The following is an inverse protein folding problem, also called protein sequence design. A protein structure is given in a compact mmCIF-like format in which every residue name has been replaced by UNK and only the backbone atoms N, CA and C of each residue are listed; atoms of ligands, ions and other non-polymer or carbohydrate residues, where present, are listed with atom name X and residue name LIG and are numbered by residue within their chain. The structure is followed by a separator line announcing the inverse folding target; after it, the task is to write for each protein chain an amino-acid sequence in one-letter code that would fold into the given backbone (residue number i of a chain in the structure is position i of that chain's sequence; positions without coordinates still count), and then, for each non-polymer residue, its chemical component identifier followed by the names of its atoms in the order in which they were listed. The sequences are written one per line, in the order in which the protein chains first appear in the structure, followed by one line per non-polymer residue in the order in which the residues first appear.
data_IF_349033696999
#
_entry.id   IF_349033696999
#
_cell.length_a   1.000
_cell.length_b   1.000
_cell.length_c   1.000
_cell.angle_alpha   90.00
_cell.angle_beta   90.00
_cell.angle_gamma   90.00
#
_symmetry.space_group_name_H-M   'P 1'
#
loop_
_entity.id
_entity.type
_entity.pdbx_description
1 polymer ?
#
# COMPACT_ATOMS: atom_id res chain seq x y z
N UNK A 1 -66.22 16.17 -28.67
CA UNK A 1 -65.89 16.46 -27.63
C UNK A 1 -65.33 16.01 -26.55
N UNK A 2 -66.50 14.66 -25.88
CA UNK A 2 -65.80 13.61 -24.79
C UNK A 2 -65.16 12.32 -25.50
N UNK A 3 -65.28 12.66 -26.86
CA UNK A 3 -64.62 11.24 -27.16
C UNK A 3 -63.10 11.48 -27.79
N UNK A 4 -62.88 12.62 -27.98
CA UNK A 4 -61.20 13.18 -28.24
C UNK A 4 -60.83 13.54 -26.19
N UNK A 5 -61.41 13.95 -25.59
CA UNK A 5 -60.77 14.03 -24.62
C UNK A 5 -60.35 12.38 -24.04
N UNK A 6 -60.92 11.61 -24.02
CA UNK A 6 -60.87 9.81 -23.71
C UNK A 6 -59.41 9.68 -24.27
N UNK A 7 -59.72 9.64 -25.63
CA UNK A 7 -58.27 9.42 -26.42
C UNK A 7 -56.86 10.24 -25.59
N UNK A 8 -56.88 11.79 -25.56
CA UNK A 8 -55.83 12.41 -24.99
C UNK A 8 -55.41 11.67 -23.86
N UNK A 9 -55.89 11.62 -23.02
CA UNK A 9 -56.10 10.79 -21.51
C UNK A 9 -55.32 9.78 -21.64
N UNK A 10 -55.60 8.55 -22.66
CA UNK A 10 -54.86 7.23 -23.12
C UNK A 10 -54.11 7.46 -23.44
N UNK A 11 -53.42 8.51 -24.06
CA UNK A 11 -52.33 8.77 -24.64
C UNK A 11 -50.77 9.38 -23.72
N UNK A 12 -51.78 10.10 -22.65
CA UNK A 12 -51.29 10.58 -21.68
C UNK A 12 -50.16 9.36 -20.46
N UNK A 13 -51.31 8.61 -20.58
CA UNK A 13 -51.08 7.21 -19.22
C UNK A 13 -50.12 6.24 -20.04
N UNK A 14 -50.06 6.16 -21.58
CA UNK A 14 -48.92 5.26 -22.26
C UNK A 14 -47.69 5.71 -22.29
N UNK A 15 -47.80 7.28 -21.93
CA UNK A 15 -46.30 7.98 -21.91
C UNK A 15 -45.58 8.24 -20.75
N UNK A 16 -46.40 7.84 -19.29
CA UNK A 16 -46.09 7.46 -18.02
C UNK A 16 -45.10 6.26 -17.78
N UNK A 17 -45.03 5.16 -18.80
CA UNK A 17 -44.58 4.01 -18.01
C UNK A 17 -43.08 3.44 -19.02
N UNK A 18 -42.36 4.43 -19.65
CA UNK A 18 -41.40 4.66 -20.37
C UNK A 18 -40.03 5.66 -19.41
N UNK A 19 -40.00 5.29 -17.95
CA UNK A 19 -39.38 5.75 -17.42
C UNK A 19 -39.13 5.33 -16.00
N UNK A 20 -38.94 3.93 -15.88
CA UNK A 20 -37.98 3.20 -15.38
C UNK A 20 -37.13 2.39 -15.84
N UNK A 21 -35.88 3.28 -16.39
CA UNK A 21 -34.41 2.69 -16.24
C UNK A 21 -34.14 2.40 -14.94
N UNK A 22 -33.99 1.33 -14.74
CA UNK A 22 -33.48 0.99 -13.54
C UNK A 22 -31.90 1.42 -13.85
N UNK A 23 -31.92 2.43 -12.79
CA UNK A 23 -30.52 2.99 -12.53
C UNK A 23 -29.77 1.27 -11.82
N UNK A 24 -28.84 1.03 -12.97
CA UNK A 24 -27.74 -0.04 -12.85
C UNK A 24 -26.93 0.97 -11.18
N UNK A 25 -27.04 0.01 -10.28
CA UNK A 25 -26.68 0.27 -9.14
C UNK A 25 -24.82 0.50 -9.34
N UNK A 26 -24.46 1.55 -9.37
CA UNK A 26 -23.03 1.64 -9.93
C UNK A 26 -22.45 1.00 -8.89
N UNK A 27 -20.97 0.61 -9.30
CA UNK A 27 -20.58 -0.03 -8.48
C UNK A 27 -19.04 1.14 -8.16
N UNK A 28 -18.84 1.18 -6.81
CA UNK A 28 -17.86 1.61 -6.62
C UNK A 28 -16.29 1.29 -5.87
N UNK A 29 -15.26 1.12 -6.32
CA UNK A 29 -14.04 0.96 -5.91
C UNK A 29 -13.13 2.50 -5.36
N UNK A 30 -12.81 2.36 -4.02
CA UNK A 30 -11.95 3.19 -3.78
C UNK A 30 -10.26 2.74 -3.76
N UNK A 31 -9.46 4.07 -4.37
CA UNK A 31 -8.21 3.25 -4.75
C UNK A 31 -6.69 4.35 -3.93
N UNK A 32 -5.92 4.21 -3.72
CA UNK A 32 -4.78 4.94 -2.78
C UNK A 32 -4.92 6.30 -3.93
N UNK A 33 -4.64 7.16 -3.53
CA UNK A 33 -4.66 8.03 -4.66
C UNK A 33 -3.19 8.84 -5.40
N UNK A 34 -2.12 8.59 -4.44
CA UNK A 34 -0.75 8.57 -4.87
C UNK A 34 0.09 7.68 -5.93
N UNK A 35 0.07 8.05 -7.01
CA UNK A 35 0.79 7.77 -8.31
C UNK A 35 0.92 6.29 -8.60
N UNK A 36 1.77 6.07 -7.38
CA UNK A 36 2.40 4.39 -7.65
C UNK A 36 1.57 3.50 -6.91
N UNK A 37 0.90 3.89 -6.05
CA UNK A 37 0.12 2.58 -5.10
C UNK A 37 -1.73 2.82 -5.93
N UNK A 38 -1.76 3.77 -6.74
CA UNK A 38 -3.04 3.88 -7.69
C UNK A 38 -2.99 3.02 -8.23
N UNK A 39 -1.24 3.25 -9.15
CA UNK A 39 -1.16 2.39 -10.50
C UNK A 39 -1.09 0.76 -10.10
N UNK A 40 -0.25 0.69 -8.77
CA UNK A 40 -0.49 -0.91 -8.16
C UNK A 40 -2.04 -1.18 -8.13
N UNK A 41 -2.54 -1.16 -7.72
CA UNK A 41 -4.47 -1.21 -7.63
C UNK A 41 -4.77 -1.17 -8.71
N UNK A 42 -4.90 -0.62 -9.70
CA UNK A 42 -5.52 -0.80 -11.05
C UNK A 42 -4.71 -1.78 -11.94
N UNK A 43 -3.29 -2.19 -11.68
CA UNK A 43 -2.73 -3.35 -12.06
C UNK A 43 -3.18 -4.65 -11.40
N UNK A 44 -3.50 -4.81 -10.20
CA UNK A 44 -4.29 -5.69 -8.98
C UNK A 44 -5.64 -6.02 -10.35
N UNK A 45 -6.57 -4.54 -10.81
CA UNK A 45 -7.46 -5.50 -11.18
C UNK A 45 -7.68 -5.74 -12.19
N UNK A 46 -6.47 -5.50 -13.43
CA UNK A 46 -6.37 -5.66 -14.83
C UNK A 46 -5.82 -6.87 -14.36
N UNK A 47 -4.81 -7.34 -13.71
CA UNK A 47 -4.58 -8.82 -13.57
C UNK A 47 -5.73 -9.89 -13.28
N UNK A 48 -6.83 -9.17 -12.81
CA UNK A 48 -7.83 -9.97 -12.53
C UNK A 48 -9.20 -9.65 -13.62
N UNK A 49 -8.50 -9.49 -14.78
CA UNK A 49 -9.70 -9.27 -15.79
C UNK A 49 -10.69 -7.97 -15.17
N UNK A 50 -10.62 -7.78 -14.14
CA UNK A 50 -11.72 -6.33 -13.94
C UNK A 50 -11.93 -5.39 -14.77
N UNK A 51 -10.62 -4.63 -15.20
CA UNK A 51 -10.56 -3.67 -16.29
C UNK A 51 -9.40 -4.19 -17.23
N UNK A 52 -9.08 -3.05 -18.28
CA UNK A 52 -8.05 -2.95 -19.08
C UNK A 52 -7.09 -1.29 -19.03
N UNK A 53 -5.94 -1.55 -18.68
CA UNK A 53 -5.09 -0.85 -19.14
C UNK A 53 -4.85 -0.33 -20.27
N UNK A 54 -4.33 0.69 -20.98
CA UNK A 54 -3.53 1.00 -21.97
C UNK A 54 -2.09 0.20 -22.07
N UNK A 55 -1.77 -0.26 -22.96
CA UNK A 55 -0.61 -1.37 -23.37
C UNK A 55 0.61 -0.58 -22.99
N UNK A 56 0.85 0.72 -23.10
CA UNK A 56 1.68 1.14 -22.06
C UNK A 56 1.90 1.92 -21.02
N UNK A 57 0.56 1.48 -20.15
CA UNK A 57 0.43 2.03 -18.38
C UNK A 57 1.61 1.22 -18.21
N UNK A 58 2.20 1.97 -16.92
CA UNK A 58 2.83 1.67 -16.41
C UNK A 58 2.91 1.44 -14.73
N UNK A 59 4.01 1.50 -14.04
CA UNK A 59 3.70 1.65 -12.58
C UNK A 59 3.29 3.19 -12.04
N UNK A 60 2.85 4.28 -12.71
CA UNK A 60 2.32 5.40 -12.45
C UNK A 60 1.06 5.68 -13.06
N UNK A 61 0.77 4.65 -13.79
CA UNK A 61 -0.85 4.24 -14.32
C UNK A 61 -2.02 4.95 -13.28
N UNK A 62 -3.00 5.64 -13.84
CA UNK A 62 -3.82 6.28 -12.91
C UNK A 62 -4.96 6.01 -13.53
N UNK A 63 -6.31 6.19 -13.57
CA UNK A 63 -7.78 5.81 -13.70
C UNK A 63 -7.88 6.59 -15.32
N UNK A 64 -6.98 7.21 -15.09
CA UNK A 64 -7.26 8.17 -16.66
C UNK A 64 -6.62 7.08 -17.97
N UNK A 65 -6.09 6.02 -17.37
CA UNK A 65 -5.17 5.19 -18.29
C UNK A 65 -6.09 3.90 -18.35
N UNK A 66 -7.41 3.86 -17.96
CA UNK A 66 -8.34 2.65 -17.94
C UNK A 66 -8.67 2.96 -19.68
N UNK A 67 -8.65 1.88 -20.25
CA UNK A 67 -9.38 1.55 -21.71
C UNK A 67 -10.60 0.87 -21.78
N UNK A 68 -10.95 -0.15 -21.01
CA UNK A 68 -11.86 -0.84 -20.97
C UNK A 68 -12.02 -1.23 -19.52
N UNK A 69 -13.93 -0.53 -19.07
CA UNK A 69 -14.58 -0.47 -17.91
C UNK A 69 -15.60 -1.42 -18.08
N UNK A 70 -15.69 -2.93 -18.29
CA UNK A 70 -17.07 -3.41 -18.97
C UNK A 70 -17.55 -3.56 -17.95
N UNK A 71 -17.87 -3.14 -16.44
CA UNK A 71 -18.61 -3.12 -15.26
C UNK A 71 -19.18 -1.55 -14.60
N UNK A 72 -18.43 -1.03 -15.28
CA UNK A 72 -18.85 0.31 -15.37
C UNK A 72 -18.55 1.38 -13.69
N UNK A 73 -17.30 0.52 -13.17
CA UNK A 73 -16.66 0.71 -11.64
C UNK A 73 -16.64 2.64 -11.89
N UNK A 74 -17.39 3.05 -11.04
CA UNK A 74 -16.58 4.53 -10.55
C UNK A 74 -15.63 4.05 -9.65
N UNK A 75 -14.53 4.66 -9.60
CA UNK A 75 -13.37 5.19 -8.81
C UNK A 75 -13.28 5.77 -7.85
N UNK A 76 -12.64 6.23 -6.84
CA UNK A 76 -12.56 6.64 -5.71
C UNK A 76 -11.43 6.90 -5.31
N UNK A 77 -10.61 7.84 -5.76
CA UNK A 77 -9.44 8.30 -5.23
C UNK A 77 -8.81 9.14 -4.21
N UNK A 78 -8.47 8.26 -2.94
CA UNK A 78 -8.50 8.41 -1.44
C UNK A 78 -7.23 8.17 -1.01
N UNK A 79 -6.73 9.12 -0.28
CA UNK A 79 -5.44 9.41 1.09
C UNK A 79 -5.75 7.43 1.64
N UNK A 80 -4.27 6.89 0.92
CA UNK A 80 -4.26 5.44 1.76
C UNK A 80 -4.51 5.40 2.85
N UNK A 81 -3.99 5.95 3.70
CA UNK A 81 -4.22 6.42 5.16
C UNK A 81 -5.82 6.13 5.73
N UNK A 82 -6.72 6.76 4.51
CA UNK A 82 -8.33 6.96 5.11
C UNK A 82 -8.93 5.51 4.22
N UNK A 83 -8.38 4.69 3.41
CA UNK A 83 -8.99 4.08 2.46
C UNK A 83 -9.34 2.84 3.71
N UNK A 84 -9.04 2.27 4.93
CA UNK A 84 -9.91 1.22 5.51
C UNK A 84 -10.71 2.18 6.50
N UNK A 85 -11.10 3.24 6.80
CA UNK A 85 -12.13 4.41 7.66
C UNK A 85 -13.31 4.25 6.16
N UNK A 86 -13.04 4.36 4.69
CA UNK A 86 -13.36 4.68 3.65
C UNK A 86 -14.36 3.64 3.85
N UNK A 87 -13.93 2.62 3.72
CA UNK A 87 -14.55 0.84 2.99
C UNK A 87 -16.06 0.52 3.40
N UNK A 88 -16.78 1.31 4.53
CA UNK A 88 -18.41 1.42 4.70
C UNK A 88 -18.74 2.09 3.69
N UNK A 89 -18.25 2.87 2.93
CA UNK A 89 -18.95 4.16 2.29
C UNK A 89 -18.64 3.78 0.69
N UNK A 90 -18.13 2.76 0.47
CA UNK A 90 -17.85 2.15 -0.81
C UNK A 90 -18.47 0.57 -0.98
N UNK A 91 -18.26 -0.07 -2.20
CA UNK A 91 -18.55 -1.45 -2.73
C UNK A 91 -18.00 -2.30 -2.45
N UNK A 92 -15.80 -1.42 -2.48
CA UNK A 92 -14.43 -2.21 -2.35
C UNK A 92 -13.70 -0.80 -2.51
N UNK A 93 -12.50 -1.41 -1.26
CA UNK A 93 -11.21 -0.57 -1.80
C UNK A 93 -10.03 -1.30 -1.58
N UNK A 94 -9.38 -1.09 -2.17
CA UNK A 94 -7.81 -1.84 -2.16
C UNK A 94 -7.13 -0.67 -1.48
N UNK A 95 -6.01 -1.43 -0.53
CA UNK A 95 -5.86 -1.33 0.75
C UNK A 95 -4.31 -2.10 0.55
N UNK A 96 -3.90 -1.02 0.93
CA UNK A 96 -2.15 -1.17 1.62
C UNK A 96 -1.96 -1.76 2.37
N UNK A 97 -1.36 -3.14 2.65
CA UNK A 97 -1.09 -3.77 4.07
C UNK A 97 -1.64 -3.61 5.28
N UNK A 98 -0.40 -2.76 5.26
CA UNK A 98 0.60 -2.00 6.47
C UNK A 98 -0.83 -1.31 6.94
N UNK A 99 -2.03 -0.44 6.44
CA UNK A 99 -3.07 0.16 6.89
C UNK A 99 -4.22 -1.07 6.94
N UNK A 100 -4.49 -1.46 6.28
CA UNK A 100 -5.08 -2.48 6.45
C UNK A 100 -5.01 -3.76 7.93
N UNK A 101 -3.26 -4.14 8.16
CA UNK A 101 -3.12 -4.77 9.35
C UNK A 101 -3.46 -3.94 10.69
N UNK A 102 -2.92 -2.48 10.18
CA UNK A 102 -2.98 -1.31 11.89
C UNK A 102 -4.78 -1.27 11.72
N UNK A 103 -5.97 -1.20 10.68
CA UNK A 103 -7.23 -1.40 11.11
C UNK A 103 -7.98 -2.61 10.83
N UNK A 104 -6.97 -3.78 11.42
CA UNK A 104 -7.51 -5.45 12.11
C UNK A 104 -7.94 -6.27 11.13
N UNK A 105 -7.70 -5.53 9.94
CA UNK A 105 -7.81 -7.09 8.53
C UNK A 105 -6.27 -7.28 8.08
N UNK A 106 -7.14 -8.63 8.20
CA UNK A 106 -6.04 -9.57 7.91
C UNK A 106 -5.51 -9.91 6.10
N UNK A 107 -4.50 -9.63 5.41
CA UNK A 107 -4.72 -9.44 3.87
C UNK A 107 -4.98 -10.58 3.67
N UNK A 108 -4.58 -11.47 4.31
CA UNK A 108 -4.65 -13.11 3.61
C UNK A 108 -6.21 -13.47 3.70
N UNK A 109 -6.73 -13.31 4.70
CA UNK A 109 -8.17 -14.00 4.96
C UNK A 109 -8.61 -12.89 4.75
N UNK A 110 -9.06 -11.90 4.71
CA UNK A 110 -10.21 -10.59 4.69
C UNK A 110 -9.96 -9.84 3.49
N UNK A 111 -8.94 -9.95 2.78
CA UNK A 111 -9.10 -9.36 1.19
C UNK A 111 -10.01 -10.40 0.52
N UNK A 112 -10.16 -9.78 -0.91
CA UNK A 112 -11.42 -10.93 -1.91
C UNK A 112 -10.34 -10.93 -3.05
N UNK A 113 -9.37 -9.73 -3.44
CA UNK A 113 -8.24 -10.15 -3.64
C UNK A 113 -6.63 -9.76 -3.40
N UNK A 114 -5.83 -11.03 -3.62
CA UNK A 114 -4.83 -9.82 -3.32
C UNK A 114 -3.74 -10.36 -4.69
N UNK A 115 -2.74 -9.43 -4.38
CA UNK A 115 -1.33 -9.40 -5.13
C UNK A 115 -0.28 -10.27 -4.86
N UNK A 116 -0.05 -10.83 -6.18
CA UNK A 116 0.89 -11.79 -5.84
C UNK A 116 2.56 -11.50 -5.46
N UNK A 117 3.19 -12.41 -4.73
CA UNK A 117 4.11 -11.83 -3.49
C UNK A 117 5.67 -11.38 -4.69
N UNK A 118 5.39 -10.46 -5.68
CA UNK A 118 6.37 -10.02 -5.93
C UNK A 118 7.46 -8.97 -5.43
N UNK A 119 8.94 -9.75 -5.33
CA UNK A 119 9.66 -8.49 -4.61
C UNK A 119 9.76 -7.30 -5.23
N UNK A 120 9.15 -6.58 -6.28
CA UNK A 120 9.14 -5.09 -6.95
C UNK A 120 9.10 -4.14 -5.83
N UNK A 121 7.53 -4.60 -5.18
CA UNK A 121 7.51 -3.74 -3.92
C UNK A 121 7.72 -3.93 -2.91
N UNK A 122 9.19 -4.44 -2.90
CA UNK A 122 9.73 -4.86 -1.37
C UNK A 122 9.63 -3.58 -0.40
N UNK A 123 9.76 -3.56 0.47
CA UNK A 123 9.62 -2.55 1.83
C UNK A 123 11.37 -2.38 1.91
N UNK A 124 11.70 -0.89 1.90
CA UNK A 124 13.14 -0.43 1.79
C UNK A 124 13.21 0.29 2.79
N UNK A 125 14.72 -0.09 3.66
CA UNK A 125 15.80 0.67 4.23
C UNK A 125 16.04 2.03 3.52
N UNK A 126 15.98 3.15 3.64
CA UNK A 126 16.46 4.51 2.91
C UNK A 126 16.94 5.24 3.69
N UNK A 127 17.96 5.93 3.09
CA UNK A 127 18.68 7.03 4.00
C UNK A 127 19.03 8.31 3.00
N UNK A 128 18.94 9.57 3.27
CA UNK A 128 19.97 10.63 2.47
C UNK A 128 20.47 10.48 1.74
N UNK A 129 21.22 10.88 0.30
CA UNK A 129 21.60 10.06 -0.37
C UNK A 129 23.70 10.78 0.33
N UNK A 130 24.58 10.06 0.49
CA UNK A 130 25.95 10.13 1.11
C UNK A 130 25.79 9.39 2.43
N UNK A 131 24.78 9.07 2.92
CA UNK A 131 24.54 8.15 4.31
C UNK A 131 24.89 7.32 4.38
N UNK A 132 24.70 5.97 2.78
CA UNK A 132 24.58 4.92 2.42
C UNK A 132 25.79 3.79 3.41
N UNK A 133 26.93 4.59 3.35
CA UNK A 133 27.84 3.90 4.08
C UNK A 133 27.90 4.27 5.06
N UNK A 134 27.13 4.64 6.01
CA UNK A 134 27.28 5.47 8.24
C UNK A 134 27.47 4.24 8.40
N UNK A 135 28.17 3.95 9.17
CA UNK A 135 28.36 2.33 9.80
C UNK A 135 27.09 1.83 11.03
N UNK A 136 26.42 3.08 11.16
CA UNK A 136 24.91 2.90 12.03
C UNK A 136 24.06 2.27 11.26
N UNK A 137 23.57 3.48 9.51
CA UNK A 137 22.89 2.72 8.77
C UNK A 137 23.40 1.38 8.79
N UNK A 138 24.59 0.83 8.23
CA UNK A 138 24.91 -0.79 7.77
C UNK A 138 24.62 -1.50 9.42
N UNK A 139 24.59 -1.02 10.50
CA UNK A 139 24.46 -1.70 11.73
C UNK A 139 22.72 -1.88 11.29
N UNK A 140 21.87 -1.09 11.25
CA UNK A 140 20.82 -1.12 11.24
C UNK A 140 20.08 -2.01 10.30
N UNK A 141 21.00 -1.96 9.07
CA UNK A 141 20.82 -3.01 8.07
C UNK A 141 20.51 -4.42 8.60
N UNK A 142 22.31 -4.79 9.50
CA UNK A 142 22.59 -6.08 9.32
C UNK A 142 21.29 -6.85 10.54
N UNK A 143 20.42 -5.75 11.59
CA UNK A 143 19.79 -6.03 12.44
C UNK A 143 18.48 -6.39 11.44
N UNK A 144 18.24 -5.63 10.61
CA UNK A 144 16.83 -5.90 9.99
C UNK A 144 16.83 -7.00 9.18
N UNK A 145 17.90 -7.71 8.50
CA UNK A 145 18.49 -8.82 7.71
C UNK A 145 18.68 -9.60 8.39
N UNK A 146 18.81 -9.98 9.88
CA UNK A 146 18.34 -10.73 10.59
C UNK A 146 17.56 -11.99 10.56
N UNK A 147 18.37 -13.37 11.06
CA UNK A 147 17.08 -14.36 11.25
C UNK A 147 16.04 -13.71 12.35
N UNK A 148 16.30 -13.51 13.28
CA UNK A 148 15.05 -12.83 14.27
C UNK A 148 14.33 -12.22 13.84
N UNK A 149 14.94 -11.37 13.12
CA UNK A 149 13.62 -10.53 12.13
C UNK A 149 12.87 -11.25 11.15
N UNK A 150 13.49 -12.25 10.46
CA UNK A 150 12.50 -12.68 9.53
C UNK A 150 11.81 -14.20 10.03
N UNK A 151 12.41 -14.95 11.39
CA UNK A 151 11.08 -15.67 12.00
C UNK A 151 10.31 -14.63 13.03
N UNK A 152 10.47 -13.41 13.02
CA UNK A 152 9.37 -13.04 13.55
C UNK A 152 8.19 -12.05 12.67
N UNK A 153 8.54 -12.14 11.50
CA UNK A 153 7.90 -11.98 10.47
C UNK A 153 6.63 -12.73 10.29
N UNK A 154 7.61 -14.09 10.31
CA UNK A 154 7.22 -15.31 9.39
C UNK A 154 5.46 -15.80 10.42
N UNK A 155 6.06 -15.84 11.86
CA UNK A 155 5.25 -16.24 13.18
C UNK A 155 4.26 -15.17 13.18
N UNK A 156 4.40 -13.98 13.15
CA UNK A 156 3.49 -12.82 13.38
C UNK A 156 2.55 -12.82 12.50
N UNK A 157 2.98 -12.50 10.85
CA UNK A 157 2.11 -12.20 9.76
C UNK A 157 1.88 -13.34 8.99
N UNK A 158 2.16 -14.54 9.42
CA UNK A 158 1.93 -15.98 8.40
C UNK A 158 1.77 -15.90 7.29
N UNK A 159 2.22 -15.00 6.44
CA UNK A 159 2.22 -14.57 4.82
C UNK A 159 1.47 -13.87 4.43
N UNK A 160 1.17 -12.78 5.25
CA UNK A 160 0.65 -11.56 5.15
C UNK A 160 1.57 -10.45 4.65
N UNK A 161 2.39 -10.62 5.53
CA UNK A 161 3.99 -9.86 5.50
C UNK A 161 4.94 -10.87 4.86
N UNK A 162 6.25 -10.68 3.91
CA UNK A 162 7.24 -11.69 3.35
C UNK A 162 8.17 -11.17 3.59
N UNK A 163 9.14 -11.87 4.45
CA UNK A 163 10.71 -11.11 4.11
C UNK A 163 10.88 -11.17 2.92
N UNK A 164 11.58 -10.31 2.45
CA UNK A 164 12.67 -10.36 0.99
C UNK A 164 14.45 -10.73 1.54
N UNK A 165 15.10 -11.03 2.42
CA UNK A 165 16.08 -11.51 3.12
C UNK A 165 16.43 -12.91 2.46
N UNK A 166 17.00 -12.73 1.68
CA UNK A 166 18.20 -13.87 1.31
C UNK A 166 19.05 -14.50 2.02
N UNK A 167 20.35 -13.54 2.24
CA UNK A 167 21.62 -13.53 2.84
C UNK A 167 21.21 -13.00 4.94
N UNK A 168 20.78 -14.17 5.38
CA UNK A 168 20.33 -13.82 6.83
C UNK A 168 21.54 -13.67 7.76
N UNK A 169 21.74 -12.63 8.33
CA UNK A 169 23.16 -12.32 9.48
C UNK A 169 22.29 -13.02 10.74
N UNK A 170 23.32 -12.65 11.80
CA UNK A 170 23.07 -13.23 13.24
C UNK A 170 22.39 -11.93 13.73
N UNK A 171 22.44 -10.82 13.16
CA UNK A 171 22.04 -9.53 13.68
C UNK A 171 23.16 -8.03 13.31
N UNK A 172 24.45 -8.85 12.98
CA UNK A 172 25.51 -7.89 12.87
C UNK A 172 26.28 -8.40 11.77
N UNK A 173 26.86 -7.48 11.44
CA UNK A 173 28.14 -7.35 10.16
C UNK A 173 29.27 -7.27 10.44
N UNK A 174 30.65 -8.45 10.47
CA UNK A 174 31.98 -8.43 11.01
C UNK A 174 32.90 -7.60 10.30
N UNK A 175 32.37 -6.52 9.48
CA UNK A 175 33.10 -5.69 8.98
C UNK A 175 33.06 -4.33 9.34
N UNK A 176 31.95 -4.03 10.48
CA UNK A 176 31.79 -2.75 11.53
C UNK A 176 32.22 -2.58 12.70
N UNK A 177 33.01 -2.28 12.96
CA UNK A 177 33.24 -1.58 14.46
C UNK A 177 32.50 -1.26 15.51
N UNK A 178 31.56 -2.19 15.94
CA UNK A 178 30.62 -2.24 16.90
C UNK A 178 31.22 -1.10 18.14
N UNK A 179 32.19 -1.26 18.43
CA UNK A 179 32.63 -0.70 19.58
C UNK A 179 33.34 0.62 19.44
N UNK A 180 32.99 0.94 17.94
CA UNK A 180 32.58 2.67 18.28
C UNK A 180 31.61 3.64 17.78
N UNK A 181 30.83 2.85 17.87
CA UNK A 181 29.63 2.71 17.51
C UNK A 181 28.60 2.96 19.19
N UNK A 182 29.36 2.61 19.81
CA UNK A 182 28.72 2.57 21.50
C UNK A 182 28.15 3.79 21.73
N UNK A 183 26.64 3.70 22.62
CA UNK A 183 26.11 4.89 22.79
C UNK A 183 25.51 5.79 22.08
N UNK A 184 25.66 5.61 20.58
CA UNK A 184 25.46 6.15 19.56
C UNK A 184 23.59 5.96 19.47
N UNK A 185 22.91 6.71 19.13
CA UNK A 185 21.56 6.66 18.51
C UNK A 185 21.29 6.51 17.23
N UNK A 186 20.74 5.82 16.37
CA UNK A 186 20.23 5.90 15.31
C UNK A 186 18.75 6.49 15.54
N UNK A 187 17.77 6.91 14.21
CA UNK A 187 16.51 7.57 14.51
C UNK A 187 16.09 7.51 13.37
N UNK A 188 14.59 6.46 13.16
CA UNK A 188 14.45 6.18 12.02
C UNK A 188 12.97 6.15 12.03
N UNK A 189 12.42 6.75 10.85
CA UNK A 189 10.86 7.12 10.71
C UNK A 189 10.49 5.81 9.89
N UNK A 190 8.92 5.75 10.46
CA UNK A 190 8.35 4.29 9.96
C UNK A 190 7.26 4.40 9.95
N UNK A 191 6.33 3.85 9.34
CA UNK A 191 4.61 3.35 9.45
C UNK A 191 4.76 2.30 11.11
N UNK A 192 3.90 2.74 11.73
CA UNK A 192 3.36 1.58 13.00
C UNK A 192 3.78 0.03 12.56
N UNK A 193 3.20 -0.26 11.69
CA UNK A 193 2.67 -1.53 11.64
C UNK A 193 2.96 -2.17 10.19
N UNK A 194 3.79 -2.81 9.07
CA UNK A 194 4.16 -4.04 10.12
C UNK A 194 5.46 -3.31 10.90
N UNK A 195 6.27 -2.25 10.01
CA UNK A 195 7.43 -1.54 9.88
C UNK A 195 8.11 -1.28 11.54
N UNK A 196 7.31 -0.12 11.96
CA UNK A 196 7.36 -0.25 13.92
C UNK A 196 8.11 -1.35 14.33
N UNK A 197 6.84 -2.60 14.56
CA UNK A 197 6.92 -3.46 15.11
C UNK A 197 8.02 -4.69 14.85
N UNK A 198 8.67 -4.39 13.33
CA UNK A 198 10.04 -5.38 12.92
C UNK A 198 11.12 -4.41 13.58
N UNK A 199 11.16 -2.98 13.56
CA UNK A 199 12.03 -2.48 14.04
C UNK A 199 12.49 -2.59 15.56
N UNK A 200 11.42 -2.79 16.49
CA UNK A 200 11.43 -3.07 17.52
C UNK A 200 12.05 -4.24 17.90
N UNK A 201 12.50 -5.41 17.01
CA UNK A 201 13.40 -6.34 16.93
C UNK A 201 14.41 -6.35 16.11
N UNK A 202 14.70 -5.52 15.50
CA UNK A 202 16.08 -5.09 15.40
C UNK A 202 16.75 -4.05 16.86
N UNK A 203 15.69 -3.17 17.37
CA UNK A 203 15.81 -2.55 18.37
C UNK A 203 16.87 -3.27 19.85
N UNK A 204 16.10 -4.42 19.91
CA UNK A 204 16.81 -5.74 20.54
C UNK A 204 18.19 -6.12 19.92
N UNK A 205 18.48 -6.52 18.78
CA UNK A 205 19.71 -6.55 18.09
C UNK A 205 21.07 -5.21 18.94
N UNK A 206 20.46 -4.16 18.05
CA UNK A 206 21.36 -3.31 18.76
C UNK A 206 21.13 -2.92 20.38
N UNK A 207 20.55 -3.36 21.05
CA UNK A 207 20.99 -2.51 22.36
C UNK A 207 22.07 -3.76 22.62
N UNK A 208 21.76 -4.54 22.65
CA UNK A 208 23.36 -5.86 22.87
C UNK A 208 24.56 -5.39 22.47
N UNK A 209 24.69 -4.31 21.61
CA UNK A 209 25.44 -3.37 21.03
C UNK A 209 25.68 -2.04 21.79
N UNK A 210 25.06 -2.21 22.72
CA UNK A 210 24.80 -0.16 23.43
C UNK A 210 24.42 0.58 22.18
N UNK A 211 23.90 0.11 21.68
CA UNK A 211 23.19 1.39 20.28
C UNK A 211 21.79 1.58 20.39
N UNK A 212 21.40 2.50 21.04
CA UNK A 212 20.12 3.18 20.75
C UNK A 212 19.10 3.36 19.37
N UNK A 213 18.23 2.47 19.04
CA UNK A 213 17.37 2.74 18.43
C UNK A 213 15.72 3.46 18.52
N UNK A 214 16.21 4.83 17.84
CA UNK A 214 14.70 5.88 18.60
C UNK A 214 13.83 5.23 17.08
N UNK A 215 12.94 5.03 17.22
CA UNK A 215 11.78 4.73 16.32
C UNK A 215 10.46 6.13 16.51
N UNK A 216 10.65 6.73 15.47
CA UNK A 216 9.33 7.47 15.04
C UNK A 216 8.58 6.95 14.42
N UNK A 217 6.93 7.01 14.76
CA UNK A 217 6.00 6.45 14.15
C UNK A 217 5.37 7.48 13.28
N UNK A 218 4.74 7.50 12.13
CA UNK A 218 4.04 8.31 11.18
C UNK A 218 2.45 7.49 10.41
N UNK A 219 1.95 8.14 10.42
CA UNK A 219 0.59 7.23 9.79
C UNK A 219 0.38 8.08 8.49
N UNK A 220 1.44 8.07 7.89
CA UNK A 220 1.42 9.10 6.10
C UNK A 220 2.63 8.87 5.67
N UNK A 221 2.84 8.94 4.46
CA UNK A 221 3.70 8.12 3.65
C UNK A 221 4.62 9.66 3.33
N UNK A 222 4.25 10.76 3.48
CA UNK A 222 4.78 11.85 3.13
C UNK A 222 5.91 12.13 4.15
N UNK A 223 6.00 12.33 5.34
CA UNK A 223 6.56 13.13 6.62
C UNK A 223 7.99 12.17 6.94
N UNK A 224 7.81 11.10 6.71
CA UNK A 224 8.96 10.04 6.62
C UNK A 224 9.86 10.63 6.05
N UNK A 225 9.59 10.76 4.87
CA UNK A 225 10.85 11.15 3.67
C UNK A 225 11.08 12.47 3.68
N UNK A 226 10.24 13.34 4.59
CA UNK A 226 10.64 15.10 3.99
C UNK A 226 11.86 14.72 5.29
N UNK A 227 11.44 14.22 6.80
CA UNK A 227 12.44 14.08 7.78
C UNK A 227 13.80 13.65 7.60
N UNK A 228 13.69 12.69 6.78
CA UNK A 228 15.13 12.33 6.29
C UNK A 228 15.49 13.02 4.93
N UNK A 229 15.08 13.59 4.43
CA UNK A 229 15.87 14.63 3.61
C UNK A 229 16.44 16.09 3.91
N UNK A 230 15.49 16.38 5.23
CA UNK A 230 15.86 17.93 6.11
C UNK A 230 17.45 17.45 7.29
N UNK A 231 17.32 15.79 7.03
CA UNK A 231 18.43 15.42 7.86
C UNK A 231 18.17 15.17 9.54
N UNK A 232 16.68 15.69 9.93
CA UNK A 232 15.94 15.14 11.29
C UNK A 232 16.50 14.04 11.77
N UNK A 233 15.98 13.18 10.95
CA UNK A 233 16.08 11.44 11.23
C UNK A 233 17.29 11.10 10.12
N UNK A 234 17.72 10.00 10.45
CA UNK A 234 19.02 9.38 9.71
C UNK A 234 18.54 8.32 8.47
N UNK A 235 16.83 7.69 8.83
CA UNK A 235 16.93 6.75 8.23
C UNK A 235 15.60 6.65 7.94
N UNK A 236 14.75 5.92 7.10
CA UNK A 236 13.73 5.72 7.34
C UNK A 236 13.09 4.09 6.23
N UNK A 237 11.34 3.54 7.35
CA UNK A 237 11.94 2.22 6.87
C UNK A 237 10.21 2.14 6.13
N UNK A 238 9.31 2.53 5.84
CA UNK A 238 8.05 2.77 5.71
C UNK A 238 7.96 1.93 3.85
N UNK A 239 8.60 2.15 2.99
CA UNK A 239 8.01 2.52 1.49
C UNK A 239 8.58 1.42 0.58
N UNK A 240 8.25 1.54 -0.46
CA UNK A 240 9.02 0.59 -1.64
C UNK A 240 9.54 1.50 -2.74
N UNK A 241 10.02 0.20 -3.30
CA UNK A 241 11.48 1.50 -4.24
C UNK A 241 10.77 2.19 -5.29
N UNK A 242 9.32 1.67 -6.38
CA UNK A 242 8.77 2.86 -7.01
C UNK A 242 8.46 3.90 -6.10
N UNK A 243 7.73 3.85 -5.28
CA UNK A 243 7.19 5.07 -4.36
C UNK A 243 8.71 6.31 -3.66
N UNK A 244 9.34 5.45 -3.24
CA UNK A 244 11.09 6.40 -3.24
C UNK A 244 11.34 7.27 -4.68
N UNK A 245 11.44 6.67 -5.66
CA UNK A 245 11.81 6.87 -7.12
C UNK A 245 10.79 7.87 -7.54
N UNK A 246 9.36 7.87 -7.89
CA UNK A 246 8.62 9.03 -7.63
C UNK A 246 8.49 10.12 -6.60
N UNK A 247 8.48 9.72 -5.62
CA UNK A 247 8.54 10.98 -4.47
C UNK A 247 9.91 11.51 -4.86
N UNK A 248 11.16 11.22 -4.50
CA UNK A 248 12.20 11.92 -4.90
C UNK A 248 11.81 13.18 -6.50
N UNK A 249 11.48 12.20 -7.51
CA UNK A 249 11.19 12.66 -8.64
C UNK A 249 10.33 14.13 -8.61
N UNK A 250 9.15 13.96 -7.89
CA UNK A 250 7.90 14.95 -7.60
C UNK A 250 8.49 15.68 -6.67
N UNK A 251 9.26 15.68 -6.04
CA UNK A 251 9.57 16.56 -4.50
C UNK A 251 11.33 17.28 -4.59
N UNK A 252 11.53 16.43 -5.52
CA UNK A 252 13.13 17.02 -5.72
C UNK A 252 13.56 16.86 -4.28
N UNK A 253 14.00 15.71 -4.17
CA UNK A 253 14.53 14.89 -2.75
C UNK A 253 15.27 13.73 -3.33
N UNK A 254 16.46 13.53 -2.48
CA UNK A 254 17.91 12.92 -2.70
C UNK A 254 18.10 12.11 -1.73
N UNK A 255 16.60 10.94 -1.32
CA UNK A 255 16.75 9.69 -0.29
C UNK A 255 17.30 8.67 -1.69
N UNK A 256 17.74 7.65 -0.73
CA UNK A 256 18.08 6.26 -1.50
C UNK A 256 17.76 5.39 -0.48
N UNK A 257 17.78 4.08 -1.58
CA UNK A 257 17.68 2.98 -0.63
C UNK A 257 18.93 1.81 -0.31
N UNK A 258 18.60 1.75 0.65
CA UNK A 258 20.06 0.46 1.36
C UNK A 258 20.23 -0.36 1.18
N UNK A 259 18.89 -1.08 1.40
CA UNK A 259 18.65 -2.42 1.01
C UNK A 259 16.94 -2.85 1.48
N UNK A 260 16.60 -4.16 0.77
CA UNK A 260 14.77 -4.23 0.86
C UNK A 260 14.50 -5.33 2.11
N UNK A 261 13.79 -5.35 2.65
CA UNK A 261 13.76 -6.17 3.71
C UNK A 261 12.46 -7.22 3.54
N UNK A 262 11.32 -6.71 3.60
CA UNK A 262 10.06 -7.28 2.94
C UNK A 262 9.13 -6.85 2.34
N UNK A 263 8.13 -7.83 1.83
CA UNK A 263 7.09 -7.34 1.05
C UNK A 263 5.90 -7.25 1.94
N UNK A 264 4.26 -6.55 1.12
CA UNK A 264 3.11 -6.49 1.79
C UNK A 264 2.65 -6.48 0.60
N UNK A 265 1.68 -7.72 0.25
CA UNK A 265 1.07 -8.18 -0.64
C UNK A 265 -0.32 -6.93 -0.77
N UNK A 266 -0.61 -6.15 -1.46
CA UNK A 266 -1.94 -4.88 -1.71
C UNK A 266 -3.27 -5.79 -1.60
N UNK A 267 -4.15 -5.95 -1.42
CA UNK A 267 -5.64 -6.20 -1.51
C UNK A 267 -6.53 -6.11 -1.88
N UNK A 268 -7.90 -5.95 -2.47
CA UNK A 268 -9.00 -5.95 -2.70
C UNK A 268 -9.91 -6.52 -1.50
N UNK A 269 -10.92 -5.37 -1.02
CA UNK A 269 -11.02 -5.36 0.36
C UNK A 269 -12.92 -5.22 -0.09
N UNK A 270 -13.75 -6.16 0.70
CA UNK A 270 -14.88 -5.58 0.51
C UNK A 270 -15.86 -5.03 1.65
N UNK A 271 -16.24 -4.07 0.92
CA UNK A 271 -17.09 -2.75 2.02
C UNK A 271 -18.42 -2.82 2.09
N UNK A 272 -19.10 -2.39 1.20
CA UNK A 272 -20.80 -3.13 1.36
C UNK A 272 -20.95 -4.56 0.60
N UNK A 273 -19.93 -5.13 0.05
CA UNK A 273 -19.57 -6.42 -0.89
C UNK A 273 -18.87 -7.35 0.17
N UNK A 274 -19.18 -8.66 -0.12
CA UNK A 274 -18.31 -9.72 0.38
C UNK A 274 -17.70 -10.58 -0.80
N UNK A 275 -18.01 -10.41 -1.79
CA UNK A 275 -17.47 -11.10 -3.04
C UNK A 275 -17.90 -10.76 -4.05
N UNK A 276 -17.15 -10.94 -5.44
CA UNK A 276 -16.96 -10.20 -6.48
C UNK A 276 -18.76 -10.45 -7.36
N UNK A 277 -19.67 -11.13 -6.57
CA UNK A 277 -20.91 -11.28 -7.58
C UNK A 277 -21.11 -9.83 -8.06
N UNK A 278 -21.26 -9.48 -7.48
CA UNK A 278 -21.63 -7.65 -7.58
C UNK A 278 -20.90 -7.12 -9.19
N UNK A 279 -19.58 -6.99 -9.52
CA UNK A 279 -18.80 -7.25 -10.62
C UNK A 279 -19.07 -7.94 -11.48
N UNK A 280 -19.64 -9.02 -11.29
CA UNK A 280 -19.53 -10.08 -12.21
C UNK A 280 -21.00 -10.13 -12.89
N UNK A 281 -22.12 -10.10 -12.18
CA UNK A 281 -23.62 -10.34 -12.36
C UNK A 281 -24.04 -9.21 -13.27
N UNK A 282 -23.26 -8.46 -13.33
CA UNK A 282 -23.89 -6.65 -14.29
C UNK A 282 -24.21 -7.32 -15.98
N UNK A 283 -23.64 -8.07 -16.00
CA UNK A 283 -23.41 -8.36 -17.32
C UNK A 283 -24.65 -9.72 -17.55
N UNK A 284 -25.60 -10.06 -16.99
CA UNK A 284 -26.81 -10.86 -16.35
C UNK A 284 -27.51 -10.47 -16.77
#
# INVERSE_FOLDING_TARGET
MKKIISLLLLVTILFSLIGCSSKKDTITIAVPNDSTNEARALLLLESNGIIKLREDATITATINDIVENPYGIEFKEIEAAQLPNYLKDVDYAIINSNYAISAGLNPITDSILIEGGGSYYANILAVKDGNQENPLVLALLAALNSRQVKDFIDKKYQGSVVSTVENLTDGYDASIDYSALENQTITVACSPTPHGEILNIAKDILASKNITLDIKEYNDYIIPNTVVEDGTILANYFQHLPYLEDFNKNNNTHIVSVGAIHVEPMGLYGGKQTGLDKIYDQNK
#
